data_IF_476839378976
#
_entry.id   IF_476839378976
#
_cell.length_a   1.000
_cell.length_b   1.000
_cell.length_c   1.000
_cell.angle_alpha   90.00
_cell.angle_beta   90.00
_cell.angle_gamma   90.00
#
_symmetry.space_group_name_H-M   'P 1'
#
loop_
_entity.id
_entity.type
_entity.pdbx_description
1 polymer ?
#
# COMPACT_ATOMS: atom_id res chain seq x y z
N UNK A 1 -30.47 68.31 13.50
CA UNK A 1 -29.76 67.83 15.19
C UNK A 1 -30.74 66.54 15.03
N UNK A 2 -30.02 65.25 15.49
CA UNK A 2 -30.63 64.45 15.50
C UNK A 2 -31.29 63.56 14.18
N UNK A 3 -31.00 62.37 13.77
CA UNK A 3 -30.11 61.06 14.79
C UNK A 3 -30.38 59.89 13.48
N UNK A 4 -29.14 58.98 13.38
CA UNK A 4 -29.14 57.95 12.48
C UNK A 4 -29.99 56.89 12.79
N UNK A 5 -29.57 55.59 11.71
CA UNK A 5 -29.59 54.38 11.92
C UNK A 5 -28.88 53.45 10.76
N UNK A 6 -27.51 53.59 10.79
CA UNK A 6 -26.90 52.56 9.65
C UNK A 6 -27.48 50.88 9.55
N UNK A 7 -28.11 50.91 8.91
CA UNK A 7 -27.81 49.05 8.99
C UNK A 7 -26.57 48.01 8.64
N UNK A 8 -26.16 47.32 9.78
CA UNK A 8 -25.07 46.56 10.12
C UNK A 8 -25.23 45.52 11.05
N UNK A 9 -25.48 44.46 10.76
CA UNK A 9 -25.46 43.13 11.61
C UNK A 9 -24.66 41.77 10.21
N UNK A 10 -23.71 42.27 10.71
CA UNK A 10 -22.48 41.35 10.14
C UNK A 10 -22.93 39.49 10.90
N UNK A 11 -23.02 38.66 10.08
CA UNK A 11 -23.17 36.98 10.64
C UNK A 11 -21.33 36.80 9.72
N UNK A 12 -20.33 36.92 10.58
CA UNK A 12 -19.40 36.27 10.38
C UNK A 12 -19.73 34.89 10.90
N UNK A 13 -19.99 33.92 9.34
CA UNK A 13 -19.88 32.08 9.90
C UNK A 13 -18.37 32.08 9.38
N UNK A 14 -17.66 31.88 10.90
CA UNK A 14 -16.14 30.62 10.80
C UNK A 14 -16.55 29.25 10.03
N UNK A 15 -16.31 28.83 9.10
CA UNK A 15 -16.57 27.80 8.95
C UNK A 15 -15.21 27.20 8.89
N UNK A 16 -14.93 26.12 10.23
CA UNK A 16 -13.77 25.48 10.49
C UNK A 16 -13.77 24.84 9.61
N UNK A 17 -13.04 24.52 8.43
CA UNK A 17 -12.51 23.48 7.68
C UNK A 17 -11.83 22.75 8.60
N UNK A 18 -12.08 21.10 9.04
CA UNK A 18 -11.64 20.15 9.19
C UNK A 18 -10.55 20.15 8.04
N UNK A 19 -9.22 20.18 7.99
CA UNK A 19 -8.17 19.62 7.34
C UNK A 19 -8.50 17.76 8.01
N UNK A 20 -9.37 16.96 7.43
CA UNK A 20 -8.73 15.56 7.19
C UNK A 20 -8.03 15.26 6.28
N UNK A 21 -6.70 15.37 7.04
CA UNK A 21 -5.46 14.66 6.31
C UNK A 21 -6.08 13.16 6.45
N UNK A 22 -6.53 12.84 5.09
CA UNK A 22 -6.93 11.36 4.75
C UNK A 22 -5.83 10.41 4.57
N UNK A 23 -5.50 9.59 5.53
CA UNK A 23 -4.65 8.42 5.64
C UNK A 23 -4.11 8.54 3.69
N UNK A 24 -3.01 8.83 3.39
CA UNK A 24 -2.37 8.81 1.87
C UNK A 24 -2.22 7.42 1.75
N UNK A 25 -3.09 6.83 0.99
CA UNK A 25 -2.33 5.28 0.92
C UNK A 25 -1.07 5.35 0.24
N UNK A 26 0.09 4.65 1.00
CA UNK A 26 1.24 4.52 0.97
C UNK A 26 1.84 3.39 -0.30
N UNK A 27 2.80 3.98 -0.99
CA UNK A 27 3.03 2.78 -2.03
C UNK A 27 4.14 2.42 -1.53
N UNK A 28 4.61 1.04 -1.01
CA UNK A 28 5.67 0.32 -1.11
C UNK A 28 5.58 -0.38 -1.72
N UNK A 29 7.24 -0.37 -2.39
CA UNK A 29 7.85 -1.08 -3.95
C UNK A 29 8.47 -2.18 -3.06
N UNK A 30 8.53 -3.41 -3.57
CA UNK A 30 9.29 -4.55 -3.28
C UNK A 30 9.60 -5.54 -4.42
N UNK A 31 11.62 -5.18 -4.41
CA UNK A 31 11.77 -5.94 -5.83
C UNK A 31 12.26 -7.73 -5.52
N UNK A 32 11.57 -8.26 -6.24
CA UNK A 32 11.63 -9.83 -6.71
C UNK A 32 12.76 -9.65 -7.62
N UNK A 33 13.90 -10.39 -6.81
CA UNK A 33 15.65 -10.75 -7.27
C UNK A 33 15.38 -12.10 -7.20
N UNK A 34 16.30 -12.32 -8.57
CA UNK A 34 16.49 -13.98 -8.17
C UNK A 34 16.96 -14.86 -6.85
N UNK A 35 16.24 -15.62 -6.16
CA UNK A 35 16.18 -16.11 -4.93
C UNK A 35 15.48 -15.06 -3.82
N UNK A 36 15.29 -13.90 -3.66
CA UNK A 36 14.83 -13.01 -2.47
C UNK A 36 14.34 -11.82 -2.88
N UNK A 37 13.67 -11.32 -2.07
CA UNK A 37 12.70 -10.34 -2.17
C UNK A 37 13.43 -8.84 -1.29
N UNK A 38 13.13 -7.51 -1.88
CA UNK A 38 14.00 -6.60 -1.50
C UNK A 38 13.06 -5.57 -1.18
N UNK A 39 13.16 -4.85 0.18
CA UNK A 39 12.93 -5.76 0.99
C UNK A 39 12.63 -6.82 1.27
N UNK A 40 12.91 -7.36 2.47
CA UNK A 40 12.44 -8.78 2.62
C UNK A 40 11.37 -8.81 3.93
N UNK A 41 11.55 -7.53 4.42
CA UNK A 41 10.30 -7.25 5.39
C UNK A 41 9.50 -5.83 4.81
N UNK A 42 8.39 -5.51 4.42
CA UNK A 42 7.80 -3.90 4.44
C UNK A 42 6.42 -4.15 5.41
N UNK A 43 7.23 -2.82 6.31
CA UNK A 43 5.79 -2.22 6.90
C UNK A 43 5.01 -1.03 6.30
N UNK A 44 3.87 -1.54 6.48
CA UNK A 44 2.38 -0.95 5.68
C UNK A 44 1.43 -1.03 6.56
N UNK A 45 0.10 -0.43 6.49
CA UNK A 45 -0.82 -0.64 6.96
C UNK A 45 -2.02 -0.25 6.01
N UNK A 46 -2.97 -1.16 6.52
CA UNK A 46 -4.47 -1.27 6.08
C UNK A 46 -4.74 -0.05 5.25
N UNK A 47 -5.02 0.13 3.80
CA UNK A 47 -5.22 0.84 2.97
C UNK A 47 -3.89 1.44 2.10
N UNK A 48 -2.59 0.94 2.32
CA UNK A 48 -1.24 0.98 1.78
C UNK A 48 -1.39 -0.18 0.56
N UNK A 49 -0.28 0.00 -0.15
CA UNK A 49 -0.16 -0.61 -1.70
C UNK A 49 1.21 -1.02 -1.95
N UNK A 50 1.17 -2.41 -1.96
CA UNK A 50 2.95 -3.09 -2.23
C UNK A 50 2.90 -3.48 -3.06
N UNK A 51 4.01 -2.44 -4.30
CA UNK A 51 4.05 -2.43 -5.79
C UNK A 51 5.29 -3.75 -5.43
N UNK A 52 5.12 -4.70 -6.16
CA UNK A 52 6.17 -6.34 -6.17
C UNK A 52 6.47 -5.47 -7.93
N UNK A 53 7.95 -5.49 -7.78
CA UNK A 53 8.32 -5.37 -9.03
C UNK A 53 9.37 -6.17 -9.54
N UNK A 54 9.16 -7.55 -10.60
CA UNK A 54 10.34 -8.15 -11.25
C UNK A 54 11.49 -7.82 -12.07
N UNK A 55 12.59 -7.87 -11.11
CA UNK A 55 14.08 -7.70 -11.62
C UNK A 55 14.68 -8.97 -11.53
N UNK A 56 13.98 -10.12 -11.44
CA UNK A 56 14.63 -11.28 -11.46
C UNK A 56 15.09 -11.78 -13.24
N UNK A 57 16.05 -13.01 -13.95
CA UNK A 57 15.92 -13.29 -15.11
C UNK A 57 14.34 -14.05 -15.13
N UNK A 58 13.78 -14.60 -14.97
CA UNK A 58 12.58 -15.16 -15.10
C UNK A 58 11.21 -14.75 -14.80
N UNK A 59 10.01 -15.29 -15.00
CA UNK A 59 8.67 -14.66 -14.89
C UNK A 59 8.37 -15.38 -13.09
N UNK A 60 7.95 -14.88 -12.37
CA UNK A 60 7.85 -14.74 -10.83
C UNK A 60 6.42 -14.76 -11.10
N UNK A 61 5.81 -15.98 -10.04
CA UNK A 61 4.06 -15.96 -9.12
C UNK A 61 4.44 -15.87 -7.43
N UNK A 62 4.00 -15.05 -6.90
CA UNK A 62 4.02 -14.53 -5.59
C UNK A 62 2.52 -15.46 -4.83
N UNK A 63 3.06 -16.05 -3.94
CA UNK A 63 1.37 -16.44 -3.24
C UNK A 63 1.50 -16.57 -1.63
N UNK A 64 0.46 -15.96 -1.46
CA UNK A 64 0.35 -15.51 0.05
C UNK A 64 0.35 -16.60 1.17
N UNK A 65 0.57 -16.75 2.12
CA UNK A 65 0.10 -18.03 3.06
C UNK A 65 -1.48 -18.33 2.66
N UNK A 66 -1.24 -19.55 3.24
CA UNK A 66 -2.54 -20.32 2.91
C UNK A 66 -3.19 -20.30 1.69
N UNK A 67 -2.37 -19.83 0.55
CA UNK A 67 -2.89 -19.15 -1.26
C UNK A 67 -4.23 -17.92 -1.01
N UNK A 68 -4.04 -17.43 0.24
CA UNK A 68 -5.38 -16.26 0.03
C UNK A 68 -5.26 -15.94 -0.85
N UNK A 69 -3.96 -15.10 -1.48
CA UNK A 69 -3.80 -14.35 -2.91
C UNK A 69 -2.76 -14.49 -3.56
N UNK A 70 -2.47 -14.69 -5.00
CA UNK A 70 -1.66 -14.88 -5.76
C UNK A 70 -1.72 -13.38 -6.70
N UNK A 71 0.00 -13.32 -7.18
CA UNK A 71 -0.28 -12.69 -8.47
C UNK A 71 -0.32 -12.53 -9.61
N UNK A 72 0.30 -14.45 -9.74
CA UNK A 72 0.16 -14.66 -11.37
C UNK A 72 1.23 -14.46 -11.98
N UNK A 73 1.57 -14.50 -13.01
CA UNK A 73 2.75 -14.37 -13.43
C UNK A 73 3.02 -13.23 -13.76
N UNK A 74 4.27 -12.71 -12.71
CA UNK A 74 4.36 -11.49 -13.14
C UNK A 74 5.79 -11.42 -14.23
N UNK A 75 5.47 -10.91 -15.33
CA UNK A 75 7.15 -10.89 -16.29
C UNK A 75 8.06 -10.42 -16.01
N UNK A 76 9.49 -10.70 -16.89
CA UNK A 76 10.55 -10.00 -16.55
C UNK A 76 10.36 -7.90 -16.10
N UNK A 77 10.81 -7.38 -15.72
CA UNK A 77 10.41 -5.90 -15.52
C UNK A 77 8.59 -5.65 -15.31
N UNK A 78 8.13 -6.59 -15.29
CA UNK A 78 6.50 -6.63 -14.50
C UNK A 78 6.44 -5.86 -13.45
N UNK A 79 5.19 -5.41 -12.62
CA UNK A 79 4.51 -5.30 -11.62
C UNK A 79 3.46 -5.83 -11.26
N UNK A 80 2.87 -6.42 -9.77
CA UNK A 80 2.37 -6.70 -9.19
C UNK A 80 1.67 -5.64 -8.20
N UNK A 81 0.42 -5.27 -8.04
CA UNK A 81 0.15 -4.23 -7.02
C UNK A 81 -0.38 -5.21 -5.94
N UNK A 82 -0.32 -5.32 -4.74
CA UNK A 82 -1.18 -6.04 -3.95
C UNK A 82 -1.70 -4.42 -2.68
N UNK A 83 -3.36 -4.59 -2.68
CA UNK A 83 -3.84 -3.97 -2.09
C UNK A 83 -3.87 -4.66 -0.79
N UNK A 84 -3.71 -3.69 0.37
CA UNK A 84 -3.21 -4.45 1.46
C UNK A 84 -4.58 -4.11 2.88
N UNK A 85 -4.84 -4.92 3.32
CA UNK A 85 -6.31 -4.78 4.24
C UNK A 85 -5.61 -5.62 5.13
N UNK A 86 -6.52 -5.18 6.35
CA UNK A 86 -6.26 -5.86 8.31
C UNK A 86 -6.38 -7.39 7.65
N UNK A 87 -6.98 -7.70 6.72
CA UNK A 87 -6.98 -9.67 6.77
C UNK A 87 -5.40 -9.79 5.63
N UNK A 88 -5.19 -9.20 5.24
CA UNK A 88 -3.80 -9.48 4.23
C UNK A 88 -3.11 -10.44 5.20
N UNK A 89 -2.65 -11.63 3.98
CA UNK A 89 -1.68 -12.19 5.46
C UNK A 89 -0.27 -11.66 5.60
N UNK A 90 0.56 -12.05 6.45
CA UNK A 90 2.00 -11.44 6.54
C UNK A 90 3.24 -11.82 5.92
N UNK A 91 3.06 -13.49 5.41
CA UNK A 91 3.72 -13.80 4.83
C UNK A 91 3.59 -14.32 3.59
N UNK A 92 4.52 -14.52 2.38
CA UNK A 92 4.27 -14.42 1.36
C UNK A 92 5.32 -15.58 0.52
N UNK A 93 5.24 -16.31 -0.39
CA UNK A 93 6.80 -16.96 -0.90
C UNK A 93 6.57 -16.85 -2.53
N UNK A 94 7.23 -17.28 -2.96
CA UNK A 94 7.76 -17.29 -4.53
C UNK A 94 7.40 -18.80 -5.15
N UNK A 95 6.29 -19.21 -6.06
CA UNK A 95 6.44 -20.25 -6.69
C UNK A 95 7.90 -20.72 -7.40
N UNK A 96 8.53 -21.65 -6.89
CA UNK A 96 10.54 -21.84 -7.10
C UNK A 96 9.58 -23.30 -7.26
N UNK A 97 10.68 -23.79 -8.19
CA UNK A 97 10.45 -25.72 -8.29
C UNK A 97 11.90 -25.82 -7.33
N UNK A 98 12.55 -25.17 -7.00
CA UNK A 98 13.34 -25.50 -6.01
C UNK A 98 13.31 -24.76 -4.84
N UNK A 99 13.16 -26.46 -3.88
CA UNK A 99 13.07 -25.94 -2.26
C UNK A 99 14.01 -25.55 -1.56
N UNK A 100 14.35 -24.36 -0.89
CA UNK A 100 13.13 -23.52 -0.61
C UNK A 100 12.69 -22.60 -0.93
N UNK A 101 11.67 -22.60 -1.49
CA UNK A 101 10.64 -21.25 -1.86
C UNK A 101 11.44 -20.38 -1.05
N UNK A 102 11.94 -19.17 -1.63
CA UNK A 102 12.17 -17.78 -0.82
C UNK A 102 10.84 -16.92 -0.26
N UNK A 103 10.69 -16.61 0.95
CA UNK A 103 9.72 -15.65 1.39
C UNK A 103 10.13 -14.25 2.15
N UNK A 104 9.12 -13.28 1.72
CA UNK A 104 9.33 -11.91 2.32
C UNK A 104 7.51 -12.10 3.43
N UNK A 105 7.89 -11.14 3.85
CA UNK A 105 6.66 -10.80 4.99
C UNK A 105 6.25 -9.14 5.06
N UNK A 106 5.29 -8.96 5.26
CA UNK A 106 4.73 -7.90 5.75
C UNK A 106 4.11 -7.34 7.24
N UNK A 107 4.49 -6.56 7.71
CA UNK A 107 4.51 -6.01 9.00
C UNK A 107 3.40 -4.81 9.39
N UNK A 108 2.24 -5.10 10.21
CA UNK A 108 1.40 -3.47 10.16
C UNK A 108 1.89 -3.26 11.49
N UNK A 109 3.04 -3.57 12.12
CA UNK A 109 3.74 -2.66 13.08
C UNK A 109 4.41 -1.42 12.92
#
# INVERSE_FOLDING_TARGET
>A
MLSSYRKSTGALALALSLCAAGAMAESRNVLIVDGAYFPSLSHVQPGDQVVFTNNATGSHTITGEDEAWTSGPIPVNGNYTLDITAQTPTRFSGQTLEEPAFEGAISFD
#
